data_IF_629887484058
#
_entry.id   IF_629887484058
#
_cell.length_a   1.000
_cell.length_b   1.000
_cell.length_c   1.000
_cell.angle_alpha   90.00
_cell.angle_beta   90.00
_cell.angle_gamma   90.00
#
_symmetry.space_group_name_H-M   'P 1'
#
loop_
_entity.id
_entity.type
_entity.pdbx_description
1 polymer ?
#
# COMPACT_ATOMS: atom_id res chain seq x y z
N UNK A 1 -29.45 27.85 -1.75
CA UNK A 1 -29.08 28.14 -0.84
C UNK A 1 -27.72 26.89 -1.38
N UNK A 2 -26.29 26.93 -2.70
CA UNK A 2 -25.92 26.39 -3.10
C UNK A 2 -24.02 26.80 -2.18
N UNK A 3 -24.08 25.86 -1.33
CA UNK A 3 -22.93 25.07 -0.67
C UNK A 3 -21.50 24.97 -1.64
N UNK A 4 -20.85 25.61 -2.41
CA UNK A 4 -20.13 24.83 -3.45
C UNK A 4 -18.50 24.68 -2.13
N UNK A 5 -18.47 23.01 -2.21
CA UNK A 5 -16.97 22.95 -2.37
C UNK A 5 -15.71 23.40 -1.38
N UNK A 6 -15.73 21.91 -0.53
CA UNK A 6 -14.26 22.02 -0.21
C UNK A 6 -13.62 20.35 -0.46
N UNK A 7 -13.60 19.84 -1.64
CA UNK A 7 -13.07 18.14 -1.73
C UNK A 7 -11.48 18.29 -1.55
N UNK A 8 -11.48 17.86 0.31
CA UNK A 8 -10.15 17.79 0.48
C UNK A 8 -9.16 16.84 -0.32
N UNK A 9 -9.03 17.20 -1.14
CA UNK A 9 -7.64 16.47 -2.32
C UNK A 9 -6.32 16.03 -1.28
N UNK A 10 -6.27 14.96 -0.63
CA UNK A 10 -5.61 14.22 0.46
C UNK A 10 -4.46 13.05 -0.66
N UNK A 11 -4.08 14.09 -1.55
CA UNK A 11 -3.07 13.22 -2.41
C UNK A 11 -1.43 13.28 -2.09
N UNK A 12 -1.69 13.12 -0.67
CA UNK A 12 0.26 12.46 -0.11
C UNK A 12 0.34 11.23 -0.55
N UNK A 13 1.16 10.94 -1.18
CA UNK A 13 1.94 9.58 -1.90
C UNK A 13 1.66 8.45 -1.26
N UNK A 14 1.21 7.65 -2.06
CA UNK A 14 0.77 5.80 -1.76
C UNK A 14 -0.45 6.28 -1.12
N UNK A 15 -1.72 6.22 -1.75
CA UNK A 15 -2.49 5.76 -1.49
C UNK A 15 -3.60 5.35 -3.01
N UNK A 16 -4.00 4.38 -3.06
CA UNK A 16 -5.26 3.76 -3.99
C UNK A 16 -5.30 4.30 -4.73
N UNK A 17 -5.34 6.23 -4.53
CA UNK A 17 -5.75 6.73 -5.59
C UNK A 17 -5.16 7.79 -6.05
N UNK A 18 -3.75 7.41 -5.97
CA UNK A 18 -2.74 8.99 -6.04
C UNK A 18 -2.59 8.03 -7.93
N UNK A 19 -2.21 9.16 -8.88
CA UNK A 19 -1.63 8.84 -10.15
C UNK A 19 -0.96 7.47 -10.25
N UNK A 20 0.29 7.77 -9.46
CA UNK A 20 1.17 7.12 -9.71
C UNK A 20 1.54 6.00 -8.62
N UNK A 21 2.16 4.69 -8.99
CA UNK A 21 2.11 3.15 -8.46
C UNK A 21 3.46 3.48 -7.53
N UNK A 22 3.53 2.99 -6.13
CA UNK A 22 4.55 3.46 -5.15
C UNK A 22 5.43 2.71 -5.84
N UNK A 23 5.59 1.47 -5.90
CA UNK A 23 6.17 0.09 -6.47
C UNK A 23 5.70 -0.47 -8.16
N UNK A 24 6.70 -1.02 -8.47
CA UNK A 24 6.00 -2.22 -9.96
C UNK A 24 4.99 -2.93 -9.08
N UNK A 25 5.16 -3.45 -8.33
CA UNK A 25 3.97 -4.50 -7.18
C UNK A 25 2.86 -3.78 -6.76
N UNK A 26 2.31 -2.65 -7.14
CA UNK A 26 1.71 -2.01 -6.35
C UNK A 26 0.17 -1.61 -8.00
N UNK A 27 -0.70 -2.73 -7.67
CA UNK A 27 -2.02 -2.78 -8.25
C UNK A 27 -3.19 -2.94 -7.23
N UNK A 28 -3.95 -2.59 -8.29
CA UNK A 28 -5.46 -2.18 -7.27
C UNK A 28 -5.60 -3.76 -7.68
N UNK A 29 -5.81 -4.52 -8.18
CA UNK A 29 -6.40 -5.89 -8.57
C UNK A 29 -5.09 -6.77 -7.56
N UNK A 30 -5.69 -7.43 -6.82
CA UNK A 30 -4.69 -8.43 -6.23
C UNK A 30 -4.22 -9.53 -6.69
N UNK A 31 -4.88 -10.04 -7.64
CA UNK A 31 -4.37 -11.30 -8.34
C UNK A 31 -3.53 -11.04 -9.71
N UNK A 32 -3.21 -10.09 -9.68
CA UNK A 32 -1.84 -8.94 -10.28
C UNK A 32 -0.81 -8.82 -9.72
N UNK A 33 -0.92 -8.59 -8.34
CA UNK A 33 0.11 -8.47 -6.91
C UNK A 33 0.98 -10.14 -6.89
N UNK A 34 2.26 -10.10 -7.26
CA UNK A 34 3.22 -10.83 -6.70
C UNK A 34 3.53 -11.41 -5.95
N UNK A 35 3.31 -12.53 -4.96
CA UNK A 35 3.55 -12.96 -3.86
C UNK A 35 5.15 -13.03 -3.15
N UNK A 36 6.14 -13.04 -4.16
CA UNK A 36 7.28 -12.53 -3.47
C UNK A 36 7.37 -11.33 -3.39
N UNK A 37 8.41 -10.19 -2.65
CA UNK A 37 8.38 -9.10 -2.31
C UNK A 37 9.45 -8.96 -3.90
N UNK A 38 8.99 -7.62 -5.18
CA UNK A 38 9.95 -7.29 -5.79
C UNK A 38 11.73 -6.36 -5.65
N UNK A 39 12.04 -5.96 -5.96
CA UNK A 39 13.49 -5.44 -5.55
C UNK A 39 13.09 -3.65 -5.81
N UNK A 40 12.40 -3.58 -6.60
CA UNK A 40 11.41 -2.04 -5.94
C UNK A 40 10.77 -1.46 -4.69
N UNK A 41 9.99 -2.52 -4.42
CA UNK A 41 9.40 -2.70 -3.23
C UNK A 41 10.49 -2.80 -1.95
N UNK A 42 11.34 -3.35 -1.72
CA UNK A 42 12.52 -3.89 -1.08
C UNK A 42 13.27 -2.47 -0.89
N UNK A 43 13.53 -2.01 -1.69
CA UNK A 43 14.43 -0.55 -1.92
C UNK A 43 13.36 0.79 -1.80
N UNK A 44 11.99 0.92 -1.73
CA UNK A 44 10.90 2.09 -1.55
C UNK A 44 11.31 2.57 -0.45
N UNK A 45 11.75 4.06 -0.01
CA UNK A 45 11.38 4.93 0.58
C UNK A 45 9.77 5.29 1.55
N UNK A 46 9.11 5.00 0.58
CA UNK A 46 7.13 5.00 0.35
C UNK A 46 6.89 4.18 1.58
N UNK A 47 6.08 4.42 2.47
CA UNK A 47 5.45 3.35 3.66
C UNK A 47 4.87 2.36 3.01
N UNK A 48 4.67 1.08 3.48
CA UNK A 48 3.76 0.42 2.95
C UNK A 48 2.10 0.46 2.96
N UNK A 49 1.12 0.11 2.01
CA UNK A 49 0.00 0.33 2.39
C UNK A 49 -0.69 -0.66 3.43
N UNK A 50 -1.38 0.08 4.51
CA UNK A 50 -2.21 -0.58 5.26
C UNK A 50 -3.53 -0.58 5.05
N UNK A 51 -4.07 -0.87 4.26
CA UNK A 51 -5.70 -1.26 4.69
C UNK A 51 -6.38 -1.00 5.89
N UNK A 52 -6.96 -0.22 6.54
CA UNK A 52 -8.39 -0.24 7.35
C UNK A 52 -8.89 -1.20 7.45
N UNK A 53 -8.91 -2.43 8.24
CA UNK A 53 -9.75 -3.64 9.18
C UNK A 53 -10.92 -3.54 9.62
N UNK A 54 -11.62 -2.09 9.03
CA UNK A 54 -13.18 -2.03 9.79
C UNK A 54 -13.95 -1.78 8.73
N UNK A 55 -15.32 -2.04 8.85
CA UNK A 55 -16.59 -2.09 8.22
C UNK A 55 -16.85 -1.15 7.21
N UNK A 56 -16.10 0.30 8.03
CA UNK A 56 -16.18 1.58 7.30
C UNK A 56 -15.52 1.84 6.52
N UNK A 57 -13.68 1.24 6.39
CA UNK A 57 -13.29 1.81 5.69
C UNK A 57 -13.36 2.65 4.34
N UNK A 58 -13.12 3.62 3.85
CA UNK A 58 -12.90 3.93 2.39
C UNK A 58 -11.56 2.67 1.38
N UNK A 59 -12.80 1.82 0.63
CA UNK A 59 -11.81 0.95 0.05
C UNK A 59 -12.24 0.97 -1.38
N UNK A 60 -11.53 0.92 -2.03
CA UNK A 60 -12.06 0.43 -4.00
C UNK A 60 -13.05 -0.39 -4.46
N UNK A 61 -13.46 -1.32 -3.18
CA UNK A 61 -14.07 -2.49 -3.11
C UNK A 61 -15.52 -1.91 -2.78
N UNK A 62 -16.77 -2.74 -2.87
CA UNK A 62 -17.98 -2.60 -2.64
C UNK A 62 -17.88 -2.81 -0.85
N UNK A 63 -18.86 -1.89 0.03
CA UNK A 63 -18.89 -2.82 0.93
C UNK A 63 -19.43 -3.89 1.41
N UNK A 64 -19.59 -4.41 2.04
CA UNK A 64 -19.59 -5.61 2.54
C UNK A 64 -19.64 -6.79 1.41
N UNK A 65 -18.57 -6.74 1.09
CA UNK A 65 -18.79 -7.69 -0.45
C UNK A 65 -17.56 -8.54 0.38
N UNK A 66 -17.25 -10.35 -0.40
CA UNK A 66 -16.49 -10.82 0.51
C UNK A 66 -15.16 -10.80 -0.49
N UNK A 67 -14.88 -10.38 -1.57
CA UNK A 67 -14.13 -9.48 -2.39
C UNK A 67 -12.75 -8.57 -1.44
N UNK A 68 -13.96 -8.08 -0.79
CA UNK A 68 -13.48 -6.61 0.15
C UNK A 68 -12.18 -7.15 0.92
N UNK A 69 -13.35 -8.44 1.56
CA UNK A 69 -12.26 -9.07 2.83
C UNK A 69 -11.63 -9.81 2.43
N UNK A 70 -11.55 -10.23 1.37
CA UNK A 70 -10.13 -11.39 0.58
C UNK A 70 -8.79 -9.98 0.22
N UNK A 71 -8.92 -8.83 -0.35
CA UNK A 71 -8.47 -7.86 -0.28
C UNK A 71 -7.44 -7.22 0.48
N UNK A 72 -8.52 -6.77 1.83
CA UNK A 72 -7.76 -6.38 2.87
C UNK A 72 -6.68 -7.76 3.82
N UNK A 73 -7.62 -8.82 3.78
CA UNK A 73 -6.75 -9.58 4.29
C UNK A 73 -5.11 -10.08 3.70
N UNK A 74 -5.32 -9.98 1.95
CA UNK A 74 -4.30 -10.45 1.66
C UNK A 74 -2.90 -9.31 1.45
N UNK A 75 -3.71 -7.99 1.44
CA UNK A 75 -2.44 -7.25 1.81
C UNK A 75 -1.89 -7.06 3.02
N UNK A 76 -2.58 -7.67 4.18
CA UNK A 76 -1.83 -7.50 5.63
C UNK A 76 -1.47 -8.48 5.76
N UNK A 77 -1.55 -10.24 5.10
CA UNK A 77 -1.26 -11.26 5.75
C UNK A 77 0.26 -10.68 4.69
N UNK A 78 0.53 -10.31 3.32
CA UNK A 78 1.31 -9.85 2.66
C UNK A 78 1.81 -9.45 3.45
N UNK A 79 1.96 -8.51 3.53
CA UNK A 79 3.26 -6.95 4.29
C UNK A 79 3.90 -7.90 5.60
N UNK A 80 3.31 -9.01 6.40
CA UNK A 80 3.66 -9.25 7.01
C UNK A 80 5.60 -10.35 7.06
N UNK A 81 5.61 -10.77 5.60
CA UNK A 81 6.38 -11.32 5.16
C UNK A 81 7.68 -10.39 4.49
N UNK A 82 7.51 -9.55 3.74
CA UNK A 82 8.43 -8.70 3.67
C UNK A 82 8.48 -7.23 4.32
N UNK A 83 7.90 -6.87 5.27
CA UNK A 83 8.11 -5.79 6.41
C UNK A 83 9.48 -6.02 7.17
N UNK A 84 9.71 -7.23 7.51
CA UNK A 84 11.04 -7.28 8.15
C UNK A 84 12.31 -7.59 7.38
N UNK A 85 12.11 -7.94 5.88
CA UNK A 85 13.16 -8.26 4.73
C UNK A 85 13.60 -7.09 4.50
N UNK A 86 12.39 -5.82 4.15
CA UNK A 86 12.11 -4.90 3.66
C UNK A 86 13.07 -3.76 4.88
N UNK A 87 12.57 -3.96 5.98
CA UNK A 87 13.38 -2.70 7.00
C UNK A 87 15.70 -3.46 7.35
N UNK A 88 15.66 -4.79 6.90
CA UNK A 88 17.03 -5.29 7.23
C UNK A 88 17.70 -5.07 6.14
N UNK A 89 17.28 -4.74 5.19
CA UNK A 89 17.85 -4.23 3.72
C UNK A 89 17.90 -2.68 3.78
N UNK A 90 17.10 -2.17 4.08
CA UNK A 90 17.03 -0.35 4.36
C UNK A 90 18.09 -0.67 5.66
N UNK A 91 17.93 -1.08 6.43
CA UNK A 91 19.45 -0.96 7.47
C UNK A 91 20.56 -0.97 6.83
N UNK A 92 21.23 -2.24 6.09
CA UNK A 92 21.81 -2.73 5.10
C UNK A 92 22.89 -0.93 4.67
N UNK A 93 22.17 -0.75 3.97
CA UNK A 93 22.33 0.31 2.64
C UNK A 93 22.38 1.90 3.66
N UNK A 94 21.75 1.59 4.69
CA UNK A 94 21.92 3.16 5.69
C UNK A 94 23.46 3.13 6.21
N UNK A 95 23.79 1.63 6.64
CA UNK A 95 25.26 1.45 7.18
C UNK A 95 26.29 1.38 6.34
N UNK A 96 25.70 1.42 4.98
CA UNK A 96 26.82 0.76 3.48
C UNK A 96 27.07 2.20 3.05
N UNK A 97 26.25 3.56 3.38
CA UNK A 97 26.17 4.85 3.12
C UNK A 97 27.27 5.58 3.95
N UNK A 98 27.67 5.30 4.97
CA UNK A 98 28.04 5.97 5.85
C UNK A 98 29.78 6.03 5.89
N UNK A 99 30.41 4.95 5.07
CA UNK A 99 31.70 4.50 4.96
C UNK A 99 32.70 5.09 4.02
#
# INVERSE_FOLDING_TARGET
>A
MQAQSREISYGLFGSPFGLDPRHDNDFDNIRLISIPPTQEEMMTQTPPYFPENIPEARQHLPKNSMERLLDVQFRLLREELPAPLRHAVQCFILHSRKR
#
